data_IF_785408063631
#
_entry.id   IF_785408063631
#
_cell.length_a   1.000
_cell.length_b   1.000
_cell.length_c   1.000
_cell.angle_alpha   90.00
_cell.angle_beta   90.00
_cell.angle_gamma   90.00
#
_symmetry.space_group_name_H-M   'P 1'
#
loop_
_entity.id
_entity.type
_entity.pdbx_description
1 polymer ?
#
# COMPACT_ATOMS: atom_id res chain seq x y z
N UNK A 1 -44.49 -12.19 7.44
CA UNK A 1 -44.08 -11.38 5.99
C UNK A 1 -42.12 -10.44 7.00
N UNK A 2 -42.38 -11.25 8.35
CA UNK A 2 -41.21 -10.88 9.12
C UNK A 2 -39.73 -11.31 8.88
N UNK A 3 -39.80 -12.75 8.34
CA UNK A 3 -38.69 -13.53 8.05
C UNK A 3 -38.21 -13.17 6.98
N UNK A 4 -39.20 -12.88 6.12
CA UNK A 4 -38.63 -12.86 4.48
C UNK A 4 -37.64 -11.80 4.15
N UNK A 5 -38.10 -10.24 5.55
CA UNK A 5 -37.01 -9.46 5.55
C UNK A 5 -35.62 -9.43 6.32
N UNK A 6 -35.21 -10.07 6.86
CA UNK A 6 -33.98 -10.51 8.01
C UNK A 6 -33.21 -11.61 6.70
N UNK A 7 -33.52 -11.98 5.80
CA UNK A 7 -33.17 -12.95 5.18
C UNK A 7 -31.87 -12.08 3.84
N UNK A 8 -33.30 -11.14 3.35
CA UNK A 8 -32.66 -10.07 2.71
C UNK A 8 -31.87 -9.09 3.17
N UNK A 9 -31.54 -8.45 4.11
CA UNK A 9 -30.91 -7.78 4.97
C UNK A 9 -29.60 -8.68 5.01
N UNK A 10 -29.28 -9.82 5.58
CA UNK A 10 -28.10 -10.72 5.30
C UNK A 10 -27.68 -11.09 4.49
N UNK A 11 -28.40 -11.33 3.16
CA UNK A 11 -28.12 -11.43 1.91
C UNK A 11 -27.13 -9.81 1.38
N UNK A 12 -27.52 -9.05 1.49
CA UNK A 12 -27.02 -7.79 1.16
C UNK A 12 -26.06 -7.27 1.92
N UNK A 13 -25.32 -7.83 3.51
CA UNK A 13 -24.74 -7.86 4.01
C UNK A 13 -23.17 -8.61 3.59
N UNK A 14 -23.43 -10.06 3.20
CA UNK A 14 -22.39 -10.99 2.26
C UNK A 14 -22.08 -10.53 1.03
N UNK A 15 -22.99 -9.41 0.07
CA UNK A 15 -23.05 -9.06 -1.30
C UNK A 15 -21.77 -8.23 -1.38
N UNK A 16 -21.38 -7.22 -0.27
CA UNK A 16 -20.29 -5.91 -0.77
C UNK A 16 -18.73 -6.79 -0.43
N UNK A 17 -18.42 -7.75 -0.20
CA UNK A 17 -17.33 -8.24 -0.40
C UNK A 17 -16.42 -8.95 -1.01
N UNK A 18 -17.40 -8.99 -2.23
CA UNK A 18 -16.51 -9.28 -3.90
C UNK A 18 -16.82 -8.00 -4.43
N UNK A 19 -16.33 -7.12 -4.37
CA UNK A 19 -15.77 -6.25 -5.20
C UNK A 19 -14.67 -6.56 -5.36
N UNK A 20 -15.14 -7.34 -6.78
CA UNK A 20 -13.59 -7.70 -7.53
C UNK A 20 -12.91 -6.62 -7.79
N UNK A 21 -11.82 -6.22 -7.33
CA UNK A 21 -10.94 -5.41 -8.44
C UNK A 21 -10.93 -4.97 -9.35
N UNK A 22 -11.55 -3.73 -9.82
CA UNK A 22 -11.00 -4.02 -11.44
C UNK A 22 -9.58 -3.70 -11.87
N UNK A 23 -8.95 -4.96 -11.57
CA UNK A 23 -7.91 -5.02 -12.18
C UNK A 23 -7.99 -4.11 -13.68
N UNK A 24 -7.59 -3.23 -13.56
CA UNK A 24 -7.33 -2.47 -14.92
C UNK A 24 -6.34 -3.28 -16.00
N UNK A 25 -7.56 -4.02 -16.82
CA UNK A 25 -7.07 -4.54 -17.84
C UNK A 25 -6.51 -3.13 -18.96
N UNK A 26 -4.84 -3.15 -18.43
CA UNK A 26 -4.17 -2.64 -19.69
C UNK A 26 -2.46 -2.46 -18.98
N UNK A 27 -2.23 -3.03 -18.71
CA UNK A 27 -0.76 -3.11 -18.74
C UNK A 27 -0.17 -4.48 -18.36
N UNK A 28 0.32 -5.54 -18.59
CA UNK A 28 0.51 -6.89 -18.20
C UNK A 28 1.80 -6.53 -17.38
N UNK A 29 1.78 -6.66 -16.31
CA UNK A 29 2.78 -6.41 -15.20
C UNK A 29 4.60 -7.16 -16.19
N UNK A 30 5.14 -6.47 -16.39
CA UNK A 30 6.75 -7.29 -16.22
C UNK A 30 7.03 -8.09 -15.09
N UNK A 31 7.24 -9.58 -15.97
CA UNK A 31 7.83 -10.43 -14.58
C UNK A 31 8.71 -10.08 -13.69
N UNK A 32 9.53 -8.87 -14.06
CA UNK A 32 10.70 -8.35 -13.22
C UNK A 32 10.31 -7.75 -12.35
N UNK A 33 9.23 -6.73 -12.46
CA UNK A 33 8.61 -5.13 -11.79
C UNK A 33 8.69 -5.59 -10.28
N UNK A 34 9.20 -4.95 -9.91
CA UNK A 34 8.96 -4.82 -8.19
C UNK A 34 9.09 -3.08 -8.29
N UNK A 35 8.07 -3.22 -7.17
CA UNK A 35 7.64 -1.41 -6.97
C UNK A 35 6.22 -1.46 -6.55
N UNK A 36 5.89 0.21 -6.28
CA UNK A 36 4.48 0.40 -6.11
C UNK A 36 3.85 1.07 -6.79
N UNK A 37 2.44 0.25 -7.28
CA UNK A 37 1.25 0.59 -8.08
C UNK A 37 0.23 1.56 -7.37
N UNK A 38 0.32 2.79 -7.01
CA UNK A 38 -0.72 3.90 -6.82
C UNK A 38 -1.77 3.76 -7.53
N UNK A 39 -3.04 3.35 -6.89
CA UNK A 39 -4.43 4.33 -7.27
C UNK A 39 -4.82 5.52 -6.15
N UNK A 40 -5.39 6.46 -6.75
CA UNK A 40 -6.15 7.24 -5.87
C UNK A 40 -7.79 7.34 -6.58
N UNK A 41 -8.38 7.80 -5.54
CA UNK A 41 -10.15 7.75 -5.73
C UNK A 41 -10.25 9.08 -5.78
N UNK A 42 -11.42 9.38 -7.19
CA UNK A 42 -11.64 10.68 -7.79
C UNK A 42 -12.03 11.60 -6.45
N UNK A 43 -12.40 11.40 -5.72
CA UNK A 43 -12.56 12.24 -4.40
C UNK A 43 -11.31 12.47 -4.09
N UNK A 44 -9.97 11.91 -3.93
CA UNK A 44 -8.77 12.29 -3.65
C UNK A 44 -8.78 11.72 -2.10
N UNK A 45 -9.81 11.10 -1.48
CA UNK A 45 -9.51 10.34 -0.16
C UNK A 45 -9.29 9.33 0.23
N UNK A 46 -9.02 8.38 -0.63
CA UNK A 46 -8.50 7.17 -0.69
C UNK A 46 -7.62 7.00 -1.50
N UNK A 47 -5.98 6.22 -0.89
CA UNK A 47 -4.76 5.56 -1.93
C UNK A 47 -5.36 4.48 -1.44
N UNK A 48 -5.20 3.16 -2.60
CA UNK A 48 -4.67 2.08 -3.00
C UNK A 48 -2.93 1.62 -3.68
N UNK A 49 -2.21 1.01 -2.13
CA UNK A 49 -0.59 1.10 -3.31
C UNK A 49 -0.65 -0.42 -3.13
N UNK A 50 -0.91 -0.92 -4.51
CA UNK A 50 -0.68 -2.19 -4.79
C UNK A 50 1.37 -2.62 -4.51
N UNK A 51 1.80 -3.50 -4.05
CA UNK A 51 3.06 -3.83 -3.77
C UNK A 51 3.30 -5.11 -4.21
N UNK A 52 4.08 -4.59 -5.20
CA UNK A 52 5.33 -5.82 -6.61
C UNK A 52 5.89 -6.13 -6.29
N UNK A 53 6.77 -8.02 -6.03
CA UNK A 53 7.94 -8.29 -6.09
C UNK A 53 8.40 -9.39 -7.06
N UNK A 54 8.87 -9.18 -7.73
CA UNK A 54 9.25 -10.07 -9.20
C UNK A 54 7.94 -10.27 -9.79
N UNK A 55 7.49 -9.28 -10.49
CA UNK A 55 6.29 -9.39 -11.47
C UNK A 55 5.23 -9.87 -10.28
N UNK A 56 5.27 -10.12 -9.23
CA UNK A 56 4.26 -10.70 -8.36
C UNK A 56 3.95 -9.43 -7.19
N UNK A 57 2.06 -9.65 -6.47
CA UNK A 57 1.56 -8.91 -6.23
C UNK A 57 2.04 -9.26 -5.14
N UNK A 58 3.21 -8.96 -4.04
CA UNK A 58 3.07 -9.10 -2.70
C UNK A 58 1.33 -8.79 -1.72
N UNK A 59 1.36 -7.43 -1.78
CA UNK A 59 0.10 -7.45 -1.12
C UNK A 59 -0.79 -5.58 -1.48
N UNK A 60 -1.69 -5.10 -0.76
CA UNK A 60 -2.41 -4.24 -1.28
C UNK A 60 -1.77 -3.67 0.34
N UNK A 61 -2.36 -1.84 0.46
CA UNK A 61 -2.00 -1.30 1.59
C UNK A 61 -3.33 0.04 0.95
N UNK A 62 -4.76 -0.23 1.52
CA UNK A 62 -5.53 0.99 1.73
C UNK A 62 -5.82 1.87 2.29
N UNK A 63 -5.43 3.21 2.24
CA UNK A 63 -5.65 4.24 3.38
C UNK A 63 -6.48 5.23 2.30
N UNK A 64 -7.62 5.55 3.52
CA UNK A 64 -8.66 6.38 3.88
C UNK A 64 -7.91 7.59 4.64
N UNK A 65 -7.95 8.92 3.76
CA UNK A 65 -7.41 10.27 4.81
C UNK A 65 -8.78 11.04 4.24
N UNK A 66 -9.74 10.90 5.31
CA UNK A 66 -10.13 11.54 5.73
C UNK A 66 -10.10 13.11 6.23
N UNK A 67 -9.97 14.22 6.12
CA UNK A 67 -9.86 15.09 6.68
C UNK A 67 -10.19 15.48 7.84
N UNK A 68 -11.60 14.85 8.34
CA UNK A 68 -12.39 15.19 9.28
C UNK A 68 -11.52 14.56 10.22
N UNK A 69 -11.15 13.35 10.19
CA UNK A 69 -10.76 12.35 11.01
C UNK A 69 -9.11 12.75 11.35
N UNK A 70 -8.82 12.79 12.35
CA UNK A 70 -7.42 12.98 12.80
C UNK A 70 -6.68 12.17 12.86
N UNK A 71 -7.32 10.92 12.75
CA UNK A 71 -6.21 9.46 12.28
C UNK A 71 -6.71 9.05 11.09
N UNK A 72 -5.48 8.80 10.32
CA UNK A 72 -5.92 7.69 9.00
C UNK A 72 -6.24 6.52 9.00
N UNK A 73 -7.14 6.31 8.54
CA UNK A 73 -7.62 4.59 8.28
C UNK A 73 -6.35 3.56 7.65
N UNK A 74 -5.79 2.60 8.17
CA UNK A 74 -5.25 1.91 7.29
C UNK A 74 -5.27 0.62 7.20
N UNK A 75 -5.44 -0.01 6.13
CA UNK A 75 -5.72 -1.39 5.89
C UNK A 75 -5.04 -2.46 4.68
N UNK A 76 -4.49 -3.64 5.39
CA UNK A 76 -3.54 -4.06 4.69
C UNK A 76 -4.06 -5.39 4.12
N UNK A 77 -3.31 -6.05 3.13
CA UNK A 77 -4.24 -7.35 2.28
C UNK A 77 -2.87 -8.10 1.97
N UNK A 78 -2.57 -9.82 2.22
CA UNK A 78 -1.63 -10.36 1.32
C UNK A 78 -2.58 -10.20 -0.20
N UNK A 79 -1.14 -11.33 -0.95
CA UNK A 79 -1.84 -10.84 -2.37
C UNK A 79 -2.60 -12.08 -2.32
N UNK A 80 -3.32 -12.72 -1.44
CA UNK A 80 -4.79 -13.54 -1.64
C UNK A 80 -5.88 -12.64 -1.15
N UNK A 81 -5.65 -11.75 -0.89
CA UNK A 81 -7.15 -10.69 -0.72
C UNK A 81 -7.21 -10.60 1.18
N UNK A 82 -6.84 -12.00 1.90
CA UNK A 82 -6.78 -11.90 3.34
C UNK A 82 -6.50 -10.24 3.98
N UNK A 83 -7.25 -9.88 4.83
CA UNK A 83 -6.72 -8.84 5.99
C UNK A 83 -5.34 -9.36 6.52
N UNK A 84 -4.49 -8.33 6.62
CA UNK A 84 -3.62 -8.79 7.00
C UNK A 84 -3.94 -8.27 8.76
N UNK A 85 -3.28 -8.51 9.62
CA UNK A 85 -3.99 -8.22 11.21
C UNK A 85 -2.32 -6.91 11.51
N UNK A 86 -2.67 -5.66 11.78
CA UNK A 86 -2.20 -4.11 11.68
C UNK A 86 -1.00 -4.64 13.39
N UNK A 87 -1.82 -5.30 14.12
CA UNK A 87 -1.17 -5.54 15.82
C UNK A 87 0.46 -6.17 15.30
N UNK A 88 0.35 -7.14 13.89
CA UNK A 88 1.20 -8.05 13.57
C UNK A 88 2.24 -7.30 13.18
N UNK A 89 1.65 -6.87 12.15
CA UNK A 89 2.74 -5.96 11.21
C UNK A 89 3.32 -4.84 11.86
N UNK A 90 2.69 -4.31 12.79
CA UNK A 90 3.43 -3.68 13.79
C UNK A 90 4.81 -4.52 14.91
N UNK A 91 4.21 -5.31 15.10
CA UNK A 91 5.12 -6.18 16.31
C UNK A 91 6.66 -6.94 15.76
N UNK A 92 6.24 -7.21 14.47
CA UNK A 92 7.66 -7.78 13.92
C UNK A 92 8.83 -6.87 13.61
N UNK A 93 9.23 -6.14 15.17
CA UNK A 93 10.19 -5.59 15.48
C UNK A 93 11.01 -6.20 16.57
N UNK A 94 9.95 -6.68 17.31
CA UNK A 94 10.70 -7.54 18.46
C UNK A 94 10.41 -8.83 18.61
N UNK A 95 10.51 -9.87 17.93
CA UNK A 95 10.40 -11.31 18.38
C UNK A 95 11.08 -12.58 17.54
N UNK A 96 12.19 -11.99 16.55
CA UNK A 96 12.67 -13.19 15.97
C UNK A 96 11.52 -14.12 15.56
N UNK A 97 10.44 -14.30 15.49
CA UNK A 97 9.22 -14.68 14.29
C UNK A 97 8.65 -14.04 13.27
N UNK A 98 10.17 -13.79 12.76
CA UNK A 98 10.01 -13.11 11.39
C UNK A 98 9.04 -14.27 10.71
N UNK A 99 7.82 -14.11 10.11
CA UNK A 99 7.54 -14.40 8.89
C UNK A 99 8.03 -12.68 8.28
N UNK A 100 8.36 -13.55 7.72
CA UNK A 100 9.36 -12.31 6.37
C UNK A 100 8.94 -11.30 5.98
N UNK A 101 9.13 -10.05 6.31
CA UNK A 101 8.59 -8.52 7.16
C UNK A 101 8.82 -8.39 5.49
N UNK A 102 7.85 -8.90 4.31
CA UNK A 102 8.02 -8.53 3.18
C UNK A 102 8.03 -6.63 2.81
N UNK A 103 8.20 -6.44 1.34
CA UNK A 103 7.91 -4.80 1.06
C UNK A 103 6.72 -4.32 1.35
N UNK A 104 5.37 -5.30 1.73
CA UNK A 104 4.34 -4.45 2.07
C UNK A 104 4.61 -4.08 3.20
N UNK A 105 4.95 -5.16 4.32
CA UNK A 105 5.28 -4.74 5.64
C UNK A 105 6.20 -3.26 5.82
N UNK A 106 7.20 -3.69 5.22
CA UNK A 106 8.24 -2.27 5.12
C UNK A 106 6.83 -0.92 4.52
N UNK A 107 6.51 -0.95 3.50
CA UNK A 107 5.89 -0.01 3.34
C UNK A 107 4.58 0.40 4.17
N UNK A 108 3.65 -0.56 4.98
CA UNK A 108 3.03 -0.31 6.21
C UNK A 108 3.30 0.72 6.95
N UNK A 109 5.07 0.24 8.03
CA UNK A 109 5.31 1.06 9.06
C UNK A 109 5.83 2.24 8.03
N UNK A 110 5.93 2.33 7.27
CA UNK A 110 6.60 3.72 6.54
C UNK A 110 5.31 5.01 7.14
N UNK A 111 4.39 3.96 6.20
CA UNK A 111 2.75 4.64 6.24
C UNK A 111 2.28 5.20 7.54
N UNK A 112 2.67 4.31 8.88
CA UNK A 112 2.50 4.40 10.07
C UNK A 112 2.80 5.44 10.45
N UNK A 113 4.66 5.64 10.55
CA UNK A 113 5.28 6.14 11.16
C UNK A 113 5.61 7.81 10.79
N UNK A 114 5.39 8.21 9.42
CA UNK A 114 5.42 9.44 8.57
C UNK A 114 3.85 10.07 8.24
N UNK A 115 2.90 9.33 8.44
CA UNK A 115 1.57 9.43 8.07
C UNK A 115 1.42 10.06 6.65
N UNK A 116 0.61 10.99 6.56
CA UNK A 116 0.23 11.71 5.24
C UNK A 116 1.59 11.81 4.36
N UNK A 117 2.49 12.36 5.01
CA UNK A 117 3.85 12.64 4.35
C UNK A 117 4.26 11.71 3.35
N UNK A 118 4.31 10.11 4.17
CA UNK A 118 4.46 8.88 3.32
C UNK A 118 3.66 8.73 2.05
N UNK A 119 2.27 8.66 2.60
CA UNK A 119 0.94 8.49 1.71
C UNK A 119 1.58 9.86 0.23
N UNK A 120 1.49 10.96 0.33
CA UNK A 120 1.77 11.66 -0.54
C UNK A 120 2.79 11.59 -1.42
N UNK A 121 4.42 11.26 -0.92
CA UNK A 121 5.48 10.71 -0.96
C UNK A 121 5.37 9.72 -2.48
N UNK A 122 4.83 8.16 -1.77
CA UNK A 122 4.55 7.01 -2.51
C UNK A 122 3.85 7.32 -3.96
N UNK A 123 2.63 8.17 -3.89
CA UNK A 123 1.17 8.24 -4.54
C UNK A 123 2.16 9.75 -5.72
N UNK A 124 3.30 10.57 -5.29
CA UNK A 124 3.99 11.61 -6.13
C UNK A 124 4.78 10.28 -7.07
N UNK A 125 5.58 9.42 -6.54
CA UNK A 125 5.95 8.39 -7.38
C UNK A 125 5.17 7.26 -8.21
N UNK A 126 4.45 7.19 -8.07
CA UNK A 126 3.22 6.45 -9.19
C UNK A 126 3.70 6.99 -10.68
N UNK A 127 3.72 8.22 -11.07
CA UNK A 127 4.31 8.60 -12.50
C UNK A 127 5.38 8.61 -12.70
N UNK A 128 6.83 8.07 -12.15
CA UNK A 128 7.95 8.04 -13.30
C UNK A 128 9.11 7.61 -12.35
N UNK A 129 8.63 6.30 -11.54
CA UNK A 129 9.75 5.43 -10.86
C UNK A 129 10.09 4.40 -11.70
N UNK A 130 11.36 4.07 -12.69
CA UNK A 130 11.68 2.77 -13.39
C UNK A 130 12.05 1.80 -12.34
N UNK A 131 11.64 0.89 -12.37
CA UNK A 131 11.54 -0.58 -11.75
C UNK A 131 12.82 -0.89 -10.82
N UNK A 132 14.17 -0.64 -11.56
CA UNK A 132 15.17 -1.05 -11.00
C UNK A 132 15.09 0.07 -9.76
N UNK A 133 14.65 1.28 -9.61
CA UNK A 133 15.10 2.31 -8.60
C UNK A 133 14.17 2.24 -7.78
N UNK A 134 13.17 0.86 -7.62
CA UNK A 134 12.36 0.79 -6.54
C UNK A 134 13.18 0.13 -5.52
N UNK A 135 14.07 -0.81 -5.50
CA UNK A 135 15.42 -1.50 -4.42
C UNK A 135 15.58 -0.52 -3.85
N UNK A 136 16.57 1.04 -4.54
CA UNK A 136 16.83 1.89 -3.49
C UNK A 136 16.18 2.95 -2.50
N UNK A 137 14.56 2.96 -2.86
CA UNK A 137 13.51 3.63 -2.35
C UNK A 137 13.23 2.28 -1.23
N UNK A 138 13.23 0.79 -1.55
CA UNK A 138 12.39 0.26 -0.14
C UNK A 138 13.53 -0.20 0.26
N UNK A 139 15.39 0.38 0.40
CA UNK A 139 16.13 0.33 0.94
C UNK A 139 15.70 1.55 2.03
N UNK A 140 15.82 2.84 1.33
CA UNK A 140 15.53 4.15 2.03
C UNK A 140 14.66 3.67 3.56
N UNK A 141 13.44 3.45 3.19
CA UNK A 141 11.96 2.58 3.68
C UNK A 141 12.64 2.52 4.45
N UNK A 142 12.84 1.37 4.87
CA UNK A 142 13.69 1.21 6.34
C UNK A 142 14.63 1.41 6.90
N UNK A 143 15.34 2.20 6.32
CA UNK A 143 16.40 3.39 7.53
C UNK A 143 15.56 4.11 8.92
N UNK A 144 15.85 5.29 9.29
CA UNK A 144 15.70 5.38 10.64
C UNK A 144 15.58 6.90 10.23
N UNK A 145 15.87 7.50 8.97
CA UNK A 145 15.85 8.62 8.19
C UNK A 145 15.49 8.82 6.93
N UNK A 146 14.40 7.83 6.40
CA UNK A 146 14.31 7.45 4.77
C UNK A 146 13.67 8.77 4.33
N UNK A 147 13.89 10.24 4.67
CA UNK A 147 13.93 11.17 3.82
C UNK A 147 15.44 12.01 3.10
N UNK A 148 16.47 11.72 4.23
CA UNK A 148 17.83 12.05 3.90
C UNK A 148 17.88 10.90 2.90
N UNK A 149 17.73 9.83 3.02
CA UNK A 149 18.36 8.38 2.24
C UNK A 149 17.41 8.87 0.65
N UNK A 150 16.52 9.36 0.64
CA UNK A 150 16.07 9.45 -0.97
C UNK A 150 16.51 10.51 -1.20
N UNK A 151 16.64 11.44 -0.69
CA UNK A 151 17.67 12.82 -1.38
C UNK A 151 18.76 12.04 -1.93
N UNK A 152 19.42 10.93 -1.67
CA UNK A 152 21.06 10.32 -2.15
C UNK A 152 20.99 9.16 -3.11
N UNK A 153 19.63 9.10 -3.87
CA UNK A 153 19.33 7.60 -4.61
C UNK A 153 19.37 8.44 -5.73
N UNK A 154 20.77 8.43 -6.33
CA UNK A 154 21.19 8.91 -7.77
C UNK A 154 20.08 8.17 -8.95
N UNK A 155 19.54 7.27 -8.55
CA UNK A 155 18.25 6.59 -9.71
C UNK A 155 16.99 7.27 -9.96
N UNK A 156 16.53 7.59 -10.86
CA UNK A 156 15.37 8.27 -10.59
C UNK A 156 15.35 9.87 -9.68
N UNK A 157 16.29 10.56 -9.69
CA UNK A 157 16.94 11.82 -8.46
C UNK A 157 15.90 12.59 -9.01
N UNK A 158 15.39 12.68 -10.28
CA UNK A 158 14.70 13.53 -10.62
C UNK A 158 13.63 13.64 -10.32
N UNK A 159 12.72 12.52 -10.33
CA UNK A 159 11.33 11.88 -9.86
C UNK A 159 11.93 12.19 -8.73
N UNK A 160 11.88 11.47 -7.62
CA UNK A 160 12.52 11.41 -6.04
C UNK A 160 12.41 12.89 -5.88
N UNK A 161 13.29 13.77 -6.12
CA UNK A 161 13.41 14.81 -5.42
C UNK A 161 12.38 15.46 -5.82
N UNK A 162 11.81 15.38 -6.58
CA UNK A 162 10.14 16.45 -6.53
C UNK A 162 9.34 15.77 -6.10
N UNK A 163 9.79 15.06 -5.39
CA UNK A 163 8.42 14.25 -4.63
C UNK A 163 8.60 13.98 -3.12
N UNK A 164 9.79 14.69 -2.79
CA UNK A 164 10.58 15.11 -1.47
C UNK A 164 9.82 16.44 -0.89
#
# INVERSE_FOLDING_TARGET
>A
MQFLKTILILLFATLVSAAAFPQDADTAIDASFTGIRTKQSADGKQYTFEIYGEGKLEGTIVVTDDPAAPDLSINAFGAGGAQLNGTALDATESSGLALACGRTCQIWRFIRRYGRRAINFIACLRRGLPAPCWGGVFACIATSNPWVCFATIACGSGTIRSCL
#
